data_IF_129968165858
#
_entry.id   IF_129968165858
#
_cell.length_a   1.000
_cell.length_b   1.000
_cell.length_c   1.000
_cell.angle_alpha   90.00
_cell.angle_beta   90.00
_cell.angle_gamma   90.00
#
_symmetry.space_group_name_H-M   'P 1'
#
loop_
_entity.id
_entity.type
_entity.pdbx_description
1 polymer ?
#
# COMPACT_ATOMS: atom_id res chain seq x y z
N UNK A 1 -2.44 -25.63 -26.31
CA UNK A 1 -1.21 -26.27 -25.34
C UNK A 1 -0.67 -25.45 -24.09
N UNK A 2 -0.64 -24.00 -24.41
CA UNK A 2 0.15 -23.50 -23.11
C UNK A 2 -1.45 -22.70 -22.31
N UNK A 3 -2.70 -22.45 -22.52
CA UNK A 3 -3.84 -22.23 -22.43
C UNK A 3 -4.07 -23.23 -21.15
N UNK A 4 -4.26 -24.44 -22.01
CA UNK A 4 -3.99 -25.45 -21.32
C UNK A 4 -3.38 -25.67 -19.83
N UNK A 5 -2.12 -25.36 -20.12
CA UNK A 5 -1.63 -26.12 -18.85
C UNK A 5 -1.62 -24.41 -17.73
N UNK A 6 -1.71 -23.54 -18.27
CA UNK A 6 -2.32 -22.10 -17.06
C UNK A 6 -3.51 -22.84 -16.66
N UNK A 7 -4.74 -23.28 -17.04
CA UNK A 7 -5.75 -23.44 -16.39
C UNK A 7 -6.03 -24.58 -15.38
N UNK A 8 -4.60 -25.30 -15.94
CA UNK A 8 -4.49 -26.30 -15.03
C UNK A 8 -4.06 -26.47 -13.87
N UNK A 9 -4.64 -26.98 -12.51
CA UNK A 9 -4.32 -26.62 -10.90
C UNK A 9 -2.87 -27.03 -10.73
N UNK A 10 -2.73 -28.40 -11.01
CA UNK A 10 -2.11 -29.09 -11.04
C UNK A 10 -0.57 -28.81 -11.40
N UNK A 11 -0.43 -27.02 -12.14
CA UNK A 11 0.80 -26.70 -12.31
C UNK A 11 1.22 -25.94 -11.29
N UNK A 12 0.61 -25.61 -10.11
CA UNK A 12 0.39 -25.23 -8.69
C UNK A 12 0.61 -25.26 -7.92
N UNK A 13 1.66 -24.94 -7.30
CA UNK A 13 1.54 -25.47 -5.63
C UNK A 13 1.36 -24.70 -4.82
N UNK A 14 1.16 -24.92 -3.51
CA UNK A 14 0.51 -23.91 -1.92
C UNK A 14 2.68 -23.67 -1.65
N UNK A 15 2.62 -22.17 -1.80
CA UNK A 15 3.59 -21.63 -1.88
C UNK A 15 3.41 -20.60 -0.50
N UNK A 16 4.21 -20.83 1.31
CA UNK A 16 3.13 -19.63 1.88
C UNK A 16 4.15 -18.08 1.66
N UNK A 17 4.75 -18.54 1.00
CA UNK A 17 5.81 -17.07 0.58
C UNK A 17 4.73 -15.65 -0.19
N UNK A 18 3.70 -16.67 -1.09
CA UNK A 18 2.57 -15.78 -1.93
C UNK A 18 1.94 -15.44 -1.14
N UNK A 19 1.13 -15.81 0.27
CA UNK A 19 0.30 -15.95 0.90
C UNK A 19 0.31 -13.90 1.49
N UNK A 20 1.49 -13.63 2.19
CA UNK A 20 1.37 -12.29 2.31
C UNK A 20 1.50 -10.99 1.22
N UNK A 21 1.56 -11.45 0.35
CA UNK A 21 1.60 -11.27 -1.52
C UNK A 21 0.19 -10.63 -1.64
N UNK A 22 0.03 -11.52 -1.55
CA UNK A 22 -1.65 -12.07 -1.75
C UNK A 22 -2.46 -11.18 -1.34
N UNK A 23 -2.33 -11.08 -0.10
CA UNK A 23 -3.17 -10.81 1.70
C UNK A 23 -2.86 -8.99 1.11
N UNK A 24 -1.76 -8.61 1.15
CA UNK A 24 -1.66 -7.56 0.79
C UNK A 24 -2.01 -6.60 -0.48
N UNK A 25 -2.20 -7.58 -1.44
CA UNK A 25 -2.72 -7.26 -2.72
C UNK A 25 -4.64 -6.98 -2.60
N UNK A 26 -5.12 -8.20 -2.19
CA UNK A 26 -6.59 -7.87 -1.34
C UNK A 26 -6.61 -6.74 -0.54
N UNK A 27 -6.09 -6.24 0.45
CA UNK A 27 -6.43 -5.43 1.08
C UNK A 27 -6.15 -3.95 0.40
N UNK A 28 -4.95 -3.84 -0.38
CA UNK A 28 -5.17 -2.57 -1.33
C UNK A 28 -6.16 -2.40 -2.39
N UNK A 29 -6.72 -3.38 -2.64
CA UNK A 29 -7.96 -3.47 -3.77
C UNK A 29 -8.72 -3.20 -3.10
N UNK A 30 -8.96 -3.41 -1.40
CA UNK A 30 -10.26 -3.41 -0.89
C UNK A 30 -10.53 -1.70 -0.22
N UNK A 31 -9.22 -1.31 0.00
CA UNK A 31 -9.00 0.09 0.32
C UNK A 31 -9.17 1.05 -0.82
N UNK A 32 -9.01 0.37 -2.28
CA UNK A 32 -9.21 1.47 -3.31
C UNK A 32 -10.89 1.48 -3.94
N UNK A 33 -11.06 -0.33 -3.69
CA UNK A 33 -12.77 0.00 -3.58
C UNK A 33 -13.56 0.95 -2.68
N UNK A 34 -13.28 1.12 -1.78
CA UNK A 34 -13.82 1.38 -0.34
C UNK A 34 -13.41 3.03 -0.98
N UNK A 35 -12.50 3.35 -0.89
CA UNK A 35 -12.43 4.92 -1.09
C UNK A 35 -13.31 5.80 -2.18
N UNK A 36 -13.45 4.83 -3.78
CA UNK A 36 -13.76 5.49 -4.95
C UNK A 36 -15.19 5.06 -4.53
N UNK A 37 -16.03 4.19 -3.72
CA UNK A 37 -17.78 4.34 -3.30
C UNK A 37 -17.99 5.40 -2.36
N UNK A 38 -17.13 5.90 -1.44
CA UNK A 38 -17.06 7.22 -0.76
C UNK A 38 -17.90 8.52 -1.96
N UNK A 39 -17.08 8.84 -3.25
CA UNK A 39 -17.42 9.34 -4.38
C UNK A 39 -16.80 8.86 -5.34
N UNK A 40 -17.79 8.20 -5.81
CA UNK A 40 -17.23 7.78 -7.45
C UNK A 40 -16.84 9.06 -8.65
N UNK A 41 -17.27 10.53 -7.78
CA UNK A 41 -17.25 11.36 -9.20
C UNK A 41 -15.91 12.16 -9.12
N UNK A 42 -15.55 11.53 -7.95
CA UNK A 42 -13.85 12.69 -7.58
C UNK A 42 -13.13 11.55 -8.55
N UNK A 43 -12.25 12.93 -9.11
CA UNK A 43 -11.35 12.79 -10.17
C UNK A 43 -10.17 12.26 -8.83
N UNK A 44 -9.83 12.76 -7.69
CA UNK A 44 -9.01 12.31 -6.46
C UNK A 44 -9.33 10.34 -6.59
N UNK A 45 -10.27 10.43 -6.14
CA UNK A 45 -11.07 8.66 -5.28
C UNK A 45 -10.83 7.85 -7.05
N UNK A 46 -11.11 8.69 -8.04
CA UNK A 46 -10.70 7.45 -9.32
C UNK A 46 -9.38 7.68 -9.40
N UNK A 47 -8.38 8.28 -9.22
CA UNK A 47 -6.96 8.55 -9.18
C UNK A 47 -6.28 7.33 -8.51
N UNK A 48 -6.80 7.37 -7.48
CA UNK A 48 -6.11 6.70 -5.79
C UNK A 48 -6.80 5.30 -6.27
N UNK A 49 -8.01 5.21 -7.00
CA UNK A 49 -8.61 3.41 -7.21
C UNK A 49 -7.71 2.88 -8.17
N UNK A 50 -7.19 3.87 -9.37
CA UNK A 50 -6.70 3.13 -10.56
C UNK A 50 -4.77 3.13 -9.91
N UNK A 51 -4.69 3.73 -8.68
CA UNK A 51 -2.94 3.54 -8.45
C UNK A 51 -3.58 1.87 -7.36
N UNK A 52 -4.81 1.48 -7.01
CA UNK A 52 -4.74 0.63 -5.82
C UNK A 52 -4.56 -0.40 -6.52
N UNK A 53 -5.38 -0.61 -7.53
CA UNK A 53 -5.65 -1.42 -8.52
C UNK A 53 -4.09 -2.08 -9.61
N UNK A 54 -3.55 -0.95 -9.52
CA UNK A 54 -2.19 -1.41 -10.59
C UNK A 54 -1.58 -2.23 -9.91
N UNK A 55 -1.25 -1.46 -8.17
CA UNK A 55 -0.18 -2.35 -7.01
C UNK A 55 -1.02 -3.75 -6.94
N UNK A 56 -2.19 -3.79 -6.90
CA UNK A 56 -2.94 -5.10 -5.94
C UNK A 56 -2.53 -6.03 -7.69
N UNK A 57 -3.34 -5.38 -8.61
CA UNK A 57 -2.85 -6.46 -9.81
C UNK A 57 -1.12 -6.68 -9.89
N UNK A 58 -0.04 -5.92 -9.91
CA UNK A 58 0.91 -6.33 -9.67
C UNK A 58 0.98 -7.66 -8.63
N UNK A 59 0.58 -7.19 -7.37
CA UNK A 59 1.41 -8.02 -5.56
C UNK A 59 0.43 -8.87 -6.30
N UNK A 60 -0.64 -9.60 -6.89
CA UNK A 60 -1.87 -10.86 -7.33
C UNK A 60 -1.49 -11.54 -7.78
N UNK A 61 -0.97 -10.90 -9.33
CA UNK A 61 0.31 -11.50 -10.36
C UNK A 61 1.50 -12.42 -9.61
N UNK A 62 2.32 -11.75 -9.31
CA UNK A 62 3.37 -11.74 -9.06
C UNK A 62 3.73 -13.21 -8.00
N UNK A 63 2.32 -13.37 -6.70
CA UNK A 63 2.18 -14.24 -6.01
C UNK A 63 1.54 -15.41 -7.06
N UNK A 64 1.00 -15.34 -8.17
CA UNK A 64 0.95 -16.11 -9.02
C UNK A 64 2.09 -16.75 -9.49
N UNK A 65 3.10 -16.09 -9.85
CA UNK A 65 4.52 -16.61 -10.50
C UNK A 65 5.19 -17.15 -9.41
N UNK A 66 5.46 -17.37 -7.81
CA UNK A 66 5.67 -17.64 -6.81
C UNK A 66 4.70 -18.91 -6.52
N UNK A 67 3.88 -19.50 -6.89
CA UNK A 67 2.86 -20.45 -6.86
C UNK A 67 2.90 -21.26 -8.07
N UNK A 68 3.72 -20.71 -9.18
CA UNK A 68 3.60 -21.70 -10.24
C UNK A 68 5.10 -22.52 -10.29
N UNK A 69 4.59 -24.14 -10.66
CA UNK A 69 5.28 -25.28 -10.42
C UNK A 69 6.61 -25.64 -11.82
N UNK A 70 6.23 -24.58 -12.83
CA UNK A 70 7.28 -24.78 -14.00
C UNK A 70 7.75 -23.08 -14.30
N UNK A 71 8.92 -23.23 -15.36
CA UNK A 71 9.46 -21.95 -15.33
C UNK A 71 8.69 -21.27 -16.18
N UNK A 72 7.89 -21.95 -17.34
CA UNK A 72 7.37 -21.42 -18.80
C UNK A 72 6.06 -20.82 -18.02
N UNK A 73 4.83 -21.17 -17.01
CA UNK A 73 4.26 -20.62 -16.41
C UNK A 73 4.40 -19.50 -15.72
N UNK A 74 5.76 -19.66 -15.18
CA UNK A 74 6.13 -18.44 -13.71
C UNK A 74 6.04 -17.13 -14.92
N UNK A 75 7.19 -17.45 -15.88
CA UNK A 75 7.42 -16.67 -17.58
C UNK A 75 5.82 -15.73 -17.92
N UNK A 76 5.30 -16.94 -18.47
CA UNK A 76 3.99 -16.15 -18.43
C UNK A 76 3.07 -15.36 -17.91
N UNK A 77 2.43 -15.52 -16.32
CA UNK A 77 2.47 -14.36 -15.77
C UNK A 77 2.96 -13.67 -16.05
N UNK A 78 4.39 -13.33 -15.76
CA UNK A 78 5.34 -12.19 -15.52
C UNK A 78 5.21 -11.44 -16.17
N UNK A 79 5.04 -12.07 -18.15
CA UNK A 79 5.58 -11.11 -18.71
C UNK A 79 3.98 -10.51 -19.60
N UNK A 80 2.93 -10.99 -19.52
CA UNK A 80 1.69 -10.45 -19.83
C UNK A 80 0.93 -10.17 -18.47
N UNK A 81 1.05 -10.57 -17.10
CA UNK A 81 0.08 -9.91 -16.46
C UNK A 81 0.88 -9.17 -15.09
N UNK A 82 2.20 -9.00 -14.50
CA UNK A 82 3.04 -9.33 -13.61
C UNK A 82 3.47 -7.32 -14.02
N UNK A 83 4.07 -7.96 -15.44
CA UNK A 83 4.63 -6.50 -15.19
C UNK A 83 3.84 -5.40 -16.08
N UNK A 84 2.55 -5.81 -16.62
CA UNK A 84 1.61 -4.88 -16.83
C UNK A 84 1.18 -4.17 -15.61
N UNK A 85 0.98 -4.60 -14.16
CA UNK A 85 0.66 -4.42 -13.59
C UNK A 85 1.89 -2.92 -12.96
N UNK A 86 2.92 -3.40 -12.96
CA UNK A 86 4.18 -2.47 -12.66
C UNK A 86 4.31 -1.25 -13.47
N UNK A 87 3.80 -1.46 -15.03
CA UNK A 87 4.47 -0.08 -15.70
C UNK A 87 3.49 0.78 -15.02
N UNK A 88 2.09 0.76 -15.00
CA UNK A 88 0.62 1.35 -14.32
C UNK A 88 0.70 2.17 -13.22
N UNK A 89 1.81 1.68 -12.13
CA UNK A 89 2.07 1.98 -10.91
C UNK A 89 2.39 3.59 -10.95
N UNK A 90 3.18 4.00 -11.78
CA UNK A 90 4.03 5.06 -11.95
C UNK A 90 3.08 6.52 -13.32
N UNK A 91 2.68 5.95 -13.74
CA UNK A 91 1.32 6.72 -13.92
C UNK A 91 0.32 7.08 -13.10
N UNK A 92 -0.53 6.35 -12.68
CA UNK A 92 -1.37 5.92 -11.90
C UNK A 92 -1.11 6.80 -10.36
N UNK A 93 0.38 7.20 -9.77
CA UNK A 93 0.78 7.79 -9.13
C UNK A 93 0.82 9.15 -9.53
N UNK A 94 0.99 9.22 -10.60
CA UNK A 94 1.21 10.70 -11.48
C UNK A 94 -0.43 11.77 -11.57
N UNK A 95 -1.10 10.26 -12.03
CA UNK A 95 -2.55 11.09 -12.36
C UNK A 95 -3.15 11.57 -10.51
N UNK A 96 -3.09 10.27 -9.88
CA UNK A 96 -3.11 10.86 -8.42
C UNK A 96 -2.54 12.25 -8.25
N UNK A 97 -1.15 12.38 -7.80
CA UNK A 97 -0.60 14.01 -7.64
C UNK A 97 -1.21 15.27 -8.65
N UNK A 98 -1.91 14.58 -9.69
CA UNK A 98 -1.89 15.89 -10.44
C UNK A 98 -3.42 16.18 -9.93
N UNK A 99 -4.34 14.97 -9.54
CA UNK A 99 -5.81 15.01 -9.28
C UNK A 99 -5.74 15.71 -8.05
N UNK A 100 -4.86 15.88 -7.24
CA UNK A 100 -4.34 16.00 -5.43
C UNK A 100 -4.40 17.67 -5.46
N UNK A 101 -3.64 18.32 -6.20
CA UNK A 101 -3.39 19.54 -7.01
C UNK A 101 -4.28 20.54 -7.37
N UNK A 102 -5.27 20.06 -7.57
CA UNK A 102 -6.33 20.38 -8.60
C UNK A 102 -5.85 20.98 -9.78
N UNK A 103 -5.02 19.87 -10.61
CA UNK A 103 -4.48 20.23 -11.65
C UNK A 103 -4.84 19.95 -13.11
N UNK A 104 -5.50 18.82 -12.66
CA UNK A 104 -6.01 17.68 -13.42
C UNK A 104 -6.64 18.25 -14.76
N UNK A 105 -7.86 18.97 -14.74
CA UNK A 105 -8.09 19.23 -16.06
C UNK A 105 -6.89 20.26 -17.04
N UNK A 106 -6.12 20.84 -16.33
CA UNK A 106 -4.92 21.76 -17.09
C UNK A 106 -3.93 20.41 -17.41
N UNK A 107 -3.99 19.93 -17.09
CA UNK A 107 -2.84 18.41 -17.44
C UNK A 107 -3.18 17.27 -17.98
N UNK A 108 -4.36 17.10 -18.42
CA UNK A 108 -4.85 15.99 -18.88
C UNK A 108 -4.52 15.00 -19.87
N UNK A 109 -3.65 15.79 -20.73
CA UNK A 109 -3.39 15.37 -22.06
C UNK A 109 -1.69 15.00 -21.43
N UNK A 110 -1.34 15.60 -20.32
CA UNK A 110 0.45 14.80 -19.79
C UNK A 110 0.07 13.71 -18.82
N UNK A 111 -0.85 13.77 -18.62
CA UNK A 111 -1.90 12.52 -18.02
C UNK A 111 -2.01 11.00 -18.67
N UNK A 112 -2.16 11.78 -20.02
CA UNK A 112 -2.56 10.44 -20.81
C UNK A 112 -0.99 10.09 -21.93
N UNK A 113 -0.22 11.05 -22.02
CA UNK A 113 1.26 10.94 -22.51
C UNK A 113 1.89 10.04 -21.40
N UNK A 114 1.77 10.08 -20.05
CA UNK A 114 1.92 9.46 -19.00
C UNK A 114 2.41 8.02 -18.91
N UNK A 115 0.67 7.44 -19.29
CA UNK A 115 0.47 6.07 -19.53
C UNK A 115 1.14 5.32 -20.79
N UNK A 116 1.20 6.31 -21.99
CA UNK A 116 1.40 5.67 -23.50
C UNK A 116 2.95 5.45 -23.05
N UNK A 117 3.75 5.95 -22.57
CA UNK A 117 5.44 5.48 -22.06
C UNK A 117 5.53 4.18 -21.84
N UNK A 118 4.96 4.00 -20.45
CA UNK A 118 4.87 2.42 -19.47
C UNK A 118 4.10 1.79 -20.67
N UNK A 119 3.26 1.88 -21.43
CA UNK A 119 2.54 0.98 -22.55
C UNK A 119 4.04 0.90 -23.79
N UNK A 120 4.50 1.41 -24.13
CA UNK A 120 5.33 0.53 -24.95
C UNK A 120 6.24 -0.10 -24.08
N UNK A 121 6.66 0.51 -22.84
CA UNK A 121 7.51 -0.61 -22.43
C UNK A 121 6.88 -2.21 -22.23
N UNK A 122 5.26 -2.13 -21.81
CA UNK A 122 4.59 -3.07 -22.17
C UNK A 122 4.74 -4.17 -22.97
N UNK A 123 4.57 -2.94 -24.52
CA UNK A 123 4.64 -3.86 -25.55
C UNK A 123 6.00 -4.72 -25.98
N UNK A 124 7.14 -3.41 -25.71
CA UNK A 124 8.48 -4.64 -25.69
C UNK A 124 8.37 -5.59 -24.83
N UNK A 125 7.86 -5.79 -23.56
CA UNK A 125 8.50 -6.70 -22.52
C UNK A 125 7.68 -8.01 -23.09
N UNK A 126 6.24 -8.25 -23.93
CA UNK A 126 5.52 -9.03 -24.72
C UNK A 126 6.27 -9.60 -26.08
N UNK A 127 6.65 -8.50 -26.76
CA UNK A 127 7.07 -8.52 -28.33
C UNK A 127 8.51 -8.98 -28.26
N UNK A 128 9.55 -9.16 -26.93
CA UNK A 128 10.93 -9.08 -26.98
C UNK A 128 11.29 -9.42 -25.80
N UNK A 129 12.70 -10.00 -25.94
CA UNK A 129 13.30 -10.78 -24.68
C UNK A 129 14.51 -10.07 -24.55
N UNK A 130 14.13 -8.50 -24.53
CA UNK A 130 15.15 -7.76 -23.91
C UNK A 130 14.88 -6.93 -22.49
N UNK A 131 13.69 -7.03 -22.02
CA UNK A 131 13.31 -6.41 -20.54
C UNK A 131 13.75 -7.58 -19.55
N UNK A 132 12.96 -8.85 -19.86
CA UNK A 132 13.33 -10.19 -19.22
C UNK A 132 14.08 -11.30 -20.14
N UNK A 133 14.38 -11.90 -19.23
CA UNK A 133 15.55 -12.78 -20.53
C UNK A 133 14.38 -14.44 -20.02
N UNK A 134 14.00 -14.93 -21.05
CA UNK A 134 13.01 -15.90 -21.15
C UNK A 134 13.61 -17.13 -20.20
N UNK A 135 15.03 -17.27 -20.77
CA UNK A 135 15.44 -18.70 -20.07
C UNK A 135 16.12 -18.56 -19.00
N UNK A 136 16.24 -17.34 -18.21
CA UNK A 136 17.21 -17.06 -16.64
C UNK A 136 15.96 -16.44 -15.78
N UNK A 137 14.37 -16.98 -15.55
CA UNK A 137 13.93 -17.40 -14.94
C UNK A 137 14.46 -18.13 -13.68
N UNK A 138 14.67 -17.69 -12.17
CA UNK A 138 15.25 -18.57 -11.62
C UNK A 138 14.08 -18.79 -10.71
N UNK A 139 14.71 -20.36 -9.97
CA UNK A 139 13.62 -20.80 -8.96
C UNK A 139 14.60 -20.19 -7.43
N UNK A 140 14.18 -19.58 -6.96
CA UNK A 140 14.84 -19.54 -5.04
C UNK A 140 13.42 -19.99 -4.27
N UNK A 141 13.89 -19.77 -3.13
CA UNK A 141 13.36 -20.61 -1.89
C UNK A 141 11.71 -20.08 -2.03
N UNK A 142 11.91 -18.90 -2.29
CA UNK A 142 10.07 -18.59 -2.24
C UNK A 142 9.15 -18.60 -3.52
N UNK A 143 9.80 -18.94 -4.21
CA UNK A 143 9.42 -18.91 -5.81
C UNK A 143 9.98 -18.92 -7.02
N UNK A 144 9.52 -18.98 -8.28
CA UNK A 144 10.18 -18.10 -9.10
C UNK A 144 10.50 -17.11 -9.61
N UNK A 145 11.74 -15.97 -10.11
CA UNK A 145 11.88 -14.56 -9.89
C UNK A 145 12.24 -14.58 -10.98
N UNK A 146 12.24 -13.69 -12.31
CA UNK A 146 12.90 -12.97 -13.35
C UNK A 146 13.97 -12.35 -13.39
N UNK A 147 14.76 -12.68 -14.07
CA UNK A 147 16.30 -11.82 -14.20
C UNK A 147 15.77 -10.96 -15.28
N UNK A 148 16.59 -9.71 -15.05
CA UNK A 148 16.27 -8.48 -16.05
C UNK A 148 17.52 -8.58 -17.17
N UNK A 149 16.78 -8.29 -18.23
CA UNK A 149 17.72 -8.27 -19.52
C UNK A 149 17.91 -7.17 -19.72
N UNK A 150 19.26 -6.44 -20.78
CA UNK A 150 19.90 -5.24 -21.35
C UNK A 150 18.82 -4.13 -21.35
N UNK A 151 17.51 -4.23 -21.80
CA UNK A 151 16.56 -2.84 -21.86
C UNK A 151 16.04 -2.87 -20.20
N UNK A 152 16.40 -3.63 -19.28
CA UNK A 152 15.36 -3.51 -18.19
C UNK A 152 16.21 -2.19 -17.56
N UNK A 153 17.05 -1.71 -17.24
CA UNK A 153 17.92 -0.45 -17.26
C UNK A 153 17.40 0.84 -18.00
N UNK A 154 17.07 0.24 -18.96
CA UNK A 154 16.50 2.04 -19.54
C UNK A 154 15.04 1.79 -18.91
N UNK A 155 14.11 0.71 -18.50
CA UNK A 155 12.85 0.38 -17.55
C UNK A 155 13.05 1.25 -16.24
N UNK A 156 14.28 0.93 -15.96
CA UNK A 156 14.66 1.60 -14.33
C UNK A 156 14.76 2.67 -13.59
N UNK A 157 15.69 3.79 -15.17
CA UNK A 157 16.33 4.43 -15.39
C UNK A 157 14.51 5.55 -15.67
N UNK A 158 13.04 5.31 -16.42
CA UNK A 158 12.50 6.06 -16.89
C UNK A 158 11.58 5.56 -15.17
N UNK A 159 11.60 4.50 -14.40
CA UNK A 159 11.37 4.23 -13.65
C UNK A 159 11.40 5.50 -12.05
N UNK A 160 12.44 5.50 -12.18
CA UNK A 160 13.15 6.27 -11.34
C UNK A 160 13.16 8.12 -11.77
N UNK A 161 12.78 8.23 -12.78
CA UNK A 161 12.71 9.45 -13.27
C UNK A 161 10.93 10.33 -12.80
N UNK A 162 10.07 9.01 -13.22
CA UNK A 162 8.73 9.25 -13.07
C UNK A 162 8.36 9.57 -11.86
N UNK A 163 9.11 8.68 -10.63
CA UNK A 163 9.09 8.83 -9.18
C UNK A 163 9.83 10.01 -8.70
N UNK A 164 10.60 10.92 -9.10
CA UNK A 164 11.30 12.37 -9.07
C UNK A 164 10.05 12.92 -9.43
N UNK A 165 9.27 13.07 -10.46
CA UNK A 165 8.49 13.44 -11.21
C UNK A 165 7.57 13.63 -9.74
N UNK A 166 7.01 12.80 -10.16
CA UNK A 166 5.80 12.41 -8.63
C UNK A 166 5.86 13.03 -7.49
N UNK A 167 7.04 12.92 -6.81
CA UNK A 167 7.80 13.20 -5.90
C UNK A 167 8.06 15.00 -5.33
N UNK A 168 8.56 15.43 -6.73
CA UNK A 168 8.90 16.69 -7.02
C UNK A 168 7.25 17.65 -7.16
N UNK A 169 6.38 16.56 -7.88
CA UNK A 169 4.85 17.43 -7.92
C UNK A 169 4.22 17.98 -6.54
N UNK A 170 4.17 16.59 -5.52
CA UNK A 170 3.99 16.49 -4.15
C UNK A 170 4.67 17.28 -3.50
N UNK A 171 6.05 17.72 -3.75
CA UNK A 171 7.03 18.70 -2.78
C UNK A 171 5.82 19.94 -3.32
N UNK A 172 6.26 20.33 -4.58
CA UNK A 172 6.00 21.10 -4.79
C UNK A 172 4.79 21.99 -4.11
N UNK A 173 3.66 21.31 -4.34
CA UNK A 173 2.62 21.50 -3.88
C UNK A 173 2.03 21.69 -2.63
N UNK A 174 2.96 20.89 -1.54
CA UNK A 174 2.92 21.23 -0.15
C UNK A 174 3.42 22.78 0.35
N UNK A 175 4.21 22.69 -0.63
CA UNK A 175 5.78 23.87 -0.43
C UNK A 175 4.89 25.30 -0.79
N UNK A 176 4.15 25.41 -1.13
CA UNK A 176 2.64 26.25 -2.12
C UNK A 176 1.80 26.19 -1.56
N UNK A 177 1.46 25.63 -0.90
CA UNK A 177 0.15 25.36 0.13
C UNK A 177 -0.16 26.23 1.45
N UNK A 178 -0.93 27.32 1.59
CA UNK A 178 -1.30 28.46 2.44
C UNK A 178 -2.34 27.73 4.17
N UNK A 179 -3.18 26.85 3.08
CA UNK A 179 -4.29 26.31 4.42
C UNK A 179 -3.27 25.28 5.26
N UNK A 180 -3.24 25.36 6.35
CA UNK A 180 -2.22 24.74 7.51
C UNK A 180 -2.65 23.37 7.35
N UNK A 181 -4.42 22.46 7.04
CA UNK A 181 -4.65 21.38 7.21
C UNK A 181 -4.59 20.64 6.45
N UNK A 182 -3.78 21.72 4.93
CA UNK A 182 -4.14 20.57 3.32
C UNK A 182 -2.39 20.88 3.20
N UNK A 183 -1.82 21.40 4.16
CA UNK A 183 -0.50 21.79 4.18
C UNK A 183 0.20 20.21 4.93
N UNK A 184 -0.84 20.08 5.87
CA UNK A 184 -0.15 19.02 7.07
C UNK A 184 -0.25 17.65 6.05
N UNK A 185 -1.50 17.44 5.76
CA UNK A 185 -1.45 16.40 4.37
C UNK A 185 -0.68 16.18 3.34
N UNK A 186 -0.58 17.22 2.38
CA UNK A 186 0.64 17.15 1.32
C UNK A 186 2.18 16.74 2.03
N UNK A 187 2.18 17.50 3.21
CA UNK A 187 3.47 16.71 3.62
C UNK A 187 3.75 14.85 4.22
N UNK A 188 1.96 14.77 4.72
CA UNK A 188 2.29 13.22 5.22
C UNK A 188 2.40 11.87 3.60
N UNK A 189 1.41 12.97 2.57
CA UNK A 189 1.75 12.18 1.36
C UNK A 189 3.27 12.54 0.53
N UNK A 190 3.48 13.31 0.96
CA UNK A 190 4.94 13.60 0.39
C UNK A 190 6.30 12.34 0.96
N UNK A 191 6.13 12.36 2.54
CA UNK A 191 6.77 11.24 2.85
C UNK A 191 6.65 10.21 2.52
N UNK A 192 5.22 9.85 2.51
CA UNK A 192 4.44 8.68 1.81
C UNK A 192 5.06 8.05 1.06
N UNK A 193 4.91 8.89 -0.01
CA UNK A 193 5.53 8.88 -1.63
C UNK A 193 7.15 8.35 -1.43
N UNK A 194 8.04 8.59 -0.82
CA UNK A 194 8.94 9.10 -0.44
C UNK A 194 9.52 7.46 0.27
N UNK A 195 8.17 6.96 1.37
CA UNK A 195 8.47 5.55 1.89
C UNK A 195 8.67 4.97 0.97
N UNK A 196 7.55 4.99 0.07
CA UNK A 196 7.10 3.73 -0.67
C UNK A 196 7.75 3.50 -1.90
N UNK A 197 8.68 4.12 -2.35
CA UNK A 197 10.18 3.87 -2.85
C UNK A 197 11.02 3.55 -2.46
N UNK A 198 11.14 2.77 -1.81
CA UNK A 198 11.92 1.63 -0.64
C UNK A 198 10.90 0.43 -1.66
N UNK A 199 10.00 0.46 -2.22
CA UNK A 199 9.17 -1.14 -2.11
C UNK A 199 10.34 -1.20 -3.86
N UNK A 200 11.12 -0.02 -4.35
CA UNK A 200 11.49 -0.22 -5.71
C UNK A 200 13.09 -1.51 -5.63
N UNK A 201 12.93 -1.33 -3.91
CA UNK A 201 14.18 -2.97 -3.54
C UNK A 201 13.39 -4.07 -4.27
N UNK A 202 12.81 -4.42 -4.61
CA UNK A 202 12.24 -5.55 -5.31
C UNK A 202 12.28 -5.60 -6.85
N UNK A 203 13.08 -4.57 -7.05
CA UNK A 203 13.99 -4.24 -8.49
C UNK A 203 15.62 -5.26 -8.35
N UNK A 204 15.83 -4.91 -6.82
CA UNK A 204 17.50 -5.23 -6.56
C UNK A 204 17.82 -7.34 -7.11
N UNK A 205 16.79 -7.78 -6.65
CA UNK A 205 17.18 -9.53 -6.64
C UNK A 205 17.16 -9.90 -8.42
N UNK A 206 16.33 -8.81 -9.16
CA UNK A 206 16.25 -9.03 -10.69
C UNK A 206 17.59 -8.69 -11.20
N UNK A 207 18.12 -7.29 -10.96
CA UNK A 207 18.85 -7.18 -11.31
C UNK A 207 20.34 -7.70 -11.01
N UNK A 208 20.63 -7.72 -10.04
CA UNK A 208 21.99 -8.37 -9.24
C UNK A 208 21.62 -9.53 -9.02
N UNK A 209 20.92 -10.61 -9.48
CA UNK A 209 20.64 -12.06 -9.14
C UNK A 209 21.09 -12.38 -7.75
N UNK A 210 20.19 -11.52 -6.54
CA UNK A 210 20.63 -11.15 -5.60
C UNK A 210 19.26 -12.36 -4.66
N UNK A 211 19.54 -13.23 -3.83
CA UNK A 211 18.32 -14.51 -3.07
C UNK A 211 17.68 -13.65 -2.13
N UNK A 212 17.18 -12.86 -2.51
CA UNK A 212 16.70 -11.06 -1.39
C UNK A 212 14.74 -12.01 -1.51
N UNK A 213 14.55 -12.23 -0.94
CA UNK A 213 12.81 -12.34 -0.66
C UNK A 213 11.99 -10.59 -0.84
N UNK A 214 11.47 -10.61 -1.82
CA UNK A 214 11.21 -9.20 -2.07
C UNK A 214 9.58 -8.55 -1.06
N UNK A 215 10.68 -7.67 -0.08
CA UNK A 215 9.23 -7.14 0.60
C UNK A 215 8.51 -5.48 0.07
N UNK A 216 8.60 -5.50 -1.36
CA UNK A 216 8.14 -3.94 -2.02
C UNK A 216 6.48 -4.38 -1.08
N UNK A 217 5.83 -5.30 -1.07
CA UNK A 217 4.55 -5.24 -0.53
C UNK A 217 4.21 -4.32 0.19
N UNK A 218 5.19 -4.52 1.94
CA UNK A 218 4.64 -3.75 3.16
C UNK A 218 5.08 -2.06 2.59
N UNK A 219 5.83 -1.54 2.02
CA UNK A 219 5.88 -0.04 1.83
C UNK A 219 4.92 0.26 1.16
N UNK A 220 4.57 -0.62 0.11
CA UNK A 220 3.46 -0.25 -1.09
C UNK A 220 2.14 -0.36 0.14
N UNK A 221 1.65 -1.31 0.64
CA UNK A 221 0.23 -1.53 1.66
C UNK A 221 0.30 -0.03 2.78
N UNK A 222 1.59 0.23 3.41
CA UNK A 222 1.57 1.36 4.15
C UNK A 222 1.48 2.29 3.93
N UNK A 223 1.86 2.51 2.10
CA UNK A 223 1.69 4.33 1.94
C UNK A 223 0.40 4.46 1.29
N UNK A 224 -0.15 3.23 1.03
CA UNK A 224 -2.00 3.27 0.46
C UNK A 224 -2.99 2.99 1.54
N UNK A 225 -2.48 2.24 2.56
CA UNK A 225 -3.07 2.73 3.85
C UNK A 225 -2.97 4.50 4.37
N UNK A 226 -2.09 5.39 4.47
CA UNK A 226 -1.77 6.58 4.68
C UNK A 226 -2.52 7.44 3.90
N UNK A 227 -2.63 7.04 2.10
CA UNK A 227 -2.89 7.91 1.48
C UNK A 227 -4.59 8.14 1.41
N UNK A 228 -5.07 6.79 1.39
CA UNK A 228 -6.86 6.25 1.81
C UNK A 228 -7.22 7.52 3.21
N UNK A 229 -6.17 7.34 4.09
CA UNK A 229 -6.53 7.96 5.31
C UNK A 229 -6.77 9.44 5.06
N UNK A 230 -5.39 9.53 4.35
CA UNK A 230 -5.50 11.19 3.46
C UNK A 230 -7.00 11.79 2.96
N UNK A 231 -7.34 10.96 2.36
CA UNK A 231 -8.51 11.21 1.44
C UNK A 231 -9.52 11.26 2.34
N UNK A 232 -9.66 10.37 3.33
CA UNK A 232 -11.18 10.27 3.88
C UNK A 232 -11.23 10.88 4.85
N UNK A 233 -10.03 11.26 5.63
CA UNK A 233 -9.93 12.81 6.84
C UNK A 233 -10.51 14.15 6.22
N UNK A 234 -10.44 14.48 5.14
CA UNK A 234 -11.36 15.30 4.27
C UNK A 234 -12.68 15.63 4.51
N UNK A 235 -13.37 14.26 5.06
CA UNK A 235 -14.73 14.66 4.46
C UNK A 235 -15.92 14.40 5.59
N UNK A 236 -15.13 13.89 6.72
CA UNK A 236 -15.57 13.50 7.94
C UNK A 236 -14.87 14.04 9.14
N UNK A 237 -15.81 14.91 10.17
CA UNK A 237 -15.46 15.49 11.50
C UNK A 237 -14.43 14.15 12.51
N UNK A 238 -14.84 12.78 12.20
CA UNK A 238 -14.79 11.93 13.11
C UNK A 238 -13.44 11.55 12.82
N UNK A 239 -12.26 11.58 13.05
CA UNK A 239 -10.64 11.98 12.50
C UNK A 239 -9.81 10.80 13.59
N UNK A 240 -9.66 11.55 14.44
CA UNK A 240 -8.87 10.68 15.66
C UNK A 240 -9.07 9.34 15.59
N UNK A 241 -10.55 8.91 15.23
CA UNK A 241 -11.06 7.17 16.16
C UNK A 241 -10.25 6.30 14.74
N UNK A 242 -10.91 7.07 13.42
CA UNK A 242 -10.28 6.16 12.14
C UNK A 242 -8.54 6.34 12.13
N UNK A 243 -8.26 7.27 12.72
CA UNK A 243 -6.50 7.23 12.78
C UNK A 243 -5.78 6.13 13.86
N UNK A 244 -6.59 6.37 14.72
CA UNK A 244 -6.03 5.47 16.01
C UNK A 244 -5.65 4.10 15.66
N UNK A 245 -7.47 3.84 15.02
CA UNK A 245 -7.82 2.58 15.00
C UNK A 245 -6.51 1.77 14.11
N UNK A 246 -6.16 2.80 12.85
CA UNK A 246 -5.67 1.96 11.89
C UNK A 246 -3.59 1.88 12.12
N UNK A 247 -3.48 3.24 12.47
CA UNK A 247 -2.18 2.59 13.25
C UNK A 247 -2.27 1.41 14.42
N UNK A 248 -2.77 1.55 15.23
CA UNK A 248 -2.95 0.37 16.08
C UNK A 248 -3.25 -0.92 15.19
N UNK A 249 -4.13 -1.15 14.26
CA UNK A 249 -4.35 -2.18 13.58
C UNK A 249 -2.75 -2.77 12.66
N UNK A 250 -1.94 -1.48 11.91
CA UNK A 250 -0.57 -1.57 11.42
C UNK A 250 0.35 -2.03 12.78
N UNK A 251 0.29 -1.29 13.97
CA UNK A 251 1.05 -1.83 14.81
C UNK A 251 1.17 -3.33 15.68
N UNK A 252 -0.69 -3.58 15.41
CA UNK A 252 -0.60 -5.51 16.20
C UNK A 252 0.07 -6.02 15.10
N UNK A 253 -0.69 -5.76 14.13
CA UNK A 253 -0.25 -6.79 12.54
C UNK A 253 1.56 -6.75 12.54
N UNK A 254 2.10 -5.92 12.91
CA UNK A 254 3.61 -5.67 12.89
C UNK A 254 3.91 -6.67 14.40
N UNK A 255 3.58 -6.08 15.37
CA UNK A 255 3.91 -6.88 16.62
C UNK A 255 3.90 -8.61 16.42
N UNK A 256 2.69 -9.04 16.15
CA UNK A 256 2.43 -10.38 16.04
C UNK A 256 3.03 -10.71 14.80
N UNK A 257 2.83 -10.66 13.62
CA UNK A 257 3.14 -11.12 12.34
C UNK A 257 4.47 -11.64 12.27
N UNK A 258 5.37 -10.20 12.80
CA UNK A 258 7.16 -10.29 12.75
C UNK A 258 7.48 -11.58 13.56
N UNK A 259 7.10 -11.60 14.56
CA UNK A 259 7.56 -12.30 15.59
C UNK A 259 6.90 -13.98 15.35
N UNK A 260 5.96 -13.77 15.07
CA UNK A 260 5.41 -15.17 14.29
C UNK A 260 6.20 -15.49 13.30
N UNK A 261 6.28 -14.91 12.28
CA UNK A 261 7.12 -15.64 11.10
C UNK A 261 8.38 -16.03 11.50
N UNK A 262 9.15 -15.06 12.20
CA UNK A 262 10.57 -15.58 13.08
C UNK A 262 10.39 -17.21 13.69
N UNK A 263 9.58 -16.98 14.63
CA UNK A 263 8.94 -18.91 15.32
C UNK A 263 8.46 -19.47 14.80
N UNK A 264 7.51 -19.31 13.19
CA UNK A 264 7.80 -20.37 12.67
C UNK A 264 9.03 -20.72 11.60
N UNK A 265 9.72 -19.74 11.24
CA UNK A 265 10.95 -20.04 10.67
C UNK A 265 11.73 -20.68 11.80
N UNK A 266 12.01 -20.82 12.84
CA UNK A 266 12.90 -21.22 13.67
C UNK A 266 12.61 -22.99 14.35
N UNK A 267 11.30 -22.71 14.40
CA UNK A 267 10.11 -23.93 14.79
C UNK A 267 10.34 -25.08 13.53
N UNK A 268 9.48 -24.25 12.17
CA UNK A 268 9.15 -25.66 11.30
C UNK A 268 10.20 -26.31 10.79
N UNK A 269 11.39 -26.22 10.82
CA UNK A 269 12.09 -27.40 10.69
C UNK A 269 12.28 -29.02 11.67
N UNK A 270 11.92 -28.36 12.70
CA UNK A 270 11.56 -29.54 13.78
C UNK A 270 10.40 -30.08 13.81
N UNK A 271 9.27 -29.86 12.96
CA UNK A 271 7.97 -29.70 13.49
C UNK A 271 7.34 -30.19 11.69
N UNK A 272 8.01 -30.40 10.80
CA UNK A 272 7.59 -30.28 9.38
C UNK A 272 7.47 -31.63 8.73
N UNK A 273 7.64 -33.39 9.57
CA UNK A 273 7.48 -34.31 9.54
C UNK A 273 6.01 -34.60 9.86
N UNK A 274 5.45 -33.98 10.96
CA UNK A 274 4.23 -33.91 11.79
C UNK A 274 2.94 -33.02 11.47
N UNK A 275 1.78 -33.58 10.64
CA UNK A 275 0.93 -32.67 10.44
C UNK A 275 0.25 -32.43 11.74
N UNK A 276 0.16 -32.92 12.92
CA UNK A 276 -0.41 -32.68 14.17
C UNK A 276 0.80 -31.65 14.48
N UNK A 277 2.46 -31.71 14.73
CA UNK A 277 2.21 -30.46 15.20
C UNK A 277 2.37 -29.16 14.43
N UNK A 278 2.12 -29.29 13.14
CA UNK A 278 1.72 -28.03 12.18
C UNK A 278 0.84 -27.72 12.55
N UNK A 279 -0.29 -28.19 13.14
CA UNK A 279 -1.84 -27.47 13.39
C UNK A 279 -1.61 -27.36 14.70
N UNK A 280 -0.98 -27.69 16.12
CA UNK A 280 -0.90 -27.41 17.28
C UNK A 280 -0.16 -26.12 16.87
N UNK A 281 0.91 -25.77 15.96
CA UNK A 281 1.77 -24.27 15.95
C UNK A 281 0.34 -23.35 15.92
N UNK A 282 -0.45 -23.96 14.52
CA UNK A 282 -1.20 -22.79 14.14
C UNK A 282 -2.51 -22.77 15.46
N UNK A 283 -3.04 -23.51 16.34
CA UNK A 283 -3.90 -23.54 17.12
C UNK A 283 -3.10 -22.36 17.92
N UNK A 284 -2.01 -22.56 18.63
CA UNK A 284 -1.26 -21.78 19.70
C UNK A 284 -1.04 -20.25 18.87
N UNK A 285 -0.89 -19.89 17.87
CA UNK A 285 -0.65 -18.68 17.06
C UNK A 285 -2.05 -18.15 17.47
N UNK A 286 -2.96 -18.68 16.81
CA UNK A 286 -4.58 -17.95 16.94
C UNK A 286 -4.99 -17.94 18.43
N UNK A 287 -4.44 -18.60 19.14
CA UNK A 287 -4.49 -18.43 20.46
C UNK A 287 -4.37 -17.49 21.19
N UNK A 288 -3.22 -17.26 20.78
CA UNK A 288 -2.31 -15.94 20.99
C UNK A 288 -2.48 -14.41 20.30
N UNK A 289 -3.22 -14.60 19.66
CA UNK A 289 -3.80 -13.75 18.39
C UNK A 289 -4.79 -13.23 19.33
N UNK A 290 -5.78 -14.47 20.08
CA UNK A 290 -7.27 -14.06 20.18
C UNK A 290 -7.07 -13.43 21.81
N UNK A 291 -6.23 -14.14 22.81
CA UNK A 291 -5.57 -13.50 23.85
C UNK A 291 -5.00 -12.16 23.63
N UNK A 292 -4.40 -11.28 22.61
CA UNK A 292 -4.03 -10.24 22.59
C UNK A 292 -5.45 -9.46 21.91
N UNK A 293 -6.31 -9.28 21.22
CA UNK A 293 -7.58 -8.99 20.74
C UNK A 293 -8.32 -8.93 21.87
N UNK A 294 -8.63 -10.29 23.22
CA UNK A 294 -9.22 -9.44 24.08
C UNK A 294 -8.81 -9.18 25.32
N UNK A 295 -7.83 -9.38 25.87
CA UNK A 295 -6.73 -8.87 26.71
C UNK A 295 -5.94 -7.71 26.42
N UNK A 296 -5.13 -7.36 25.50
CA UNK A 296 -4.14 -5.98 25.32
C UNK A 296 -5.05 -4.87 24.32
N UNK A 297 -5.99 -5.11 23.44
CA UNK A 297 -5.83 -4.54 22.34
C UNK A 297 -7.55 -3.63 23.25
N UNK A 298 -8.12 -3.82 24.18
CA UNK A 298 -9.33 -3.06 24.80
C UNK A 298 -8.30 -1.82 25.63
N UNK A 299 -7.18 -2.10 26.54
CA UNK A 299 -6.53 -1.77 27.09
C UNK A 299 -5.57 -0.39 26.40
N UNK A 300 -5.41 -0.73 25.24
CA UNK A 300 -4.32 0.16 24.26
C UNK A 300 -5.60 1.03 24.22
N UNK A 301 -6.51 0.64 23.44
CA UNK A 301 -7.96 1.83 23.07
C UNK A 301 -8.61 2.59 24.39
N UNK A 302 -8.60 2.02 25.25
CA UNK A 302 -9.02 2.70 26.74
C UNK A 302 -8.06 4.17 27.04
N UNK A 303 -6.77 3.30 26.61
CA UNK A 303 -5.61 4.09 27.31
C UNK A 303 -5.79 5.61 26.47
N UNK A 304 -6.35 5.48 24.89
CA UNK A 304 -6.08 6.44 24.05
C UNK A 304 -7.30 7.40 23.68
N UNK A 305 -8.86 6.81 24.16
CA UNK A 305 -9.83 7.00 24.16
C UNK A 305 -9.77 8.50 25.39
N UNK A 306 -9.23 8.28 26.64
CA UNK A 306 -9.14 8.97 27.82
C UNK A 306 -8.72 10.52 27.27
N UNK A 307 -8.51 10.58 26.01
CA UNK A 307 -8.01 11.66 25.81
C UNK A 307 -8.87 12.48 24.64
N UNK A 308 -9.70 11.37 24.11
CA UNK A 308 -10.88 12.49 23.28
C UNK A 308 -11.63 12.70 24.30
N UNK A 309 -12.67 12.43 25.76
CA UNK A 309 -13.45 12.16 26.37
C UNK A 309 -13.14 14.04 27.14
N UNK A 310 -11.96 14.08 26.77
CA UNK A 310 -11.39 15.36 27.98
C UNK A 310 -11.81 16.80 26.53
N UNK A 311 -11.03 16.42 25.62
CA UNK A 311 -11.49 17.37 24.35
C UNK A 311 -12.53 17.38 23.71
N UNK A 312 -13.75 16.96 23.81
CA UNK A 312 -15.10 16.74 23.72
C UNK A 312 -16.03 17.26 25.07
N UNK A 313 -15.59 16.95 26.11
CA UNK A 313 -16.31 17.44 27.27
C UNK A 313 -15.67 19.34 27.09
N UNK A 314 -14.39 19.62 26.99
CA UNK A 314 -14.34 21.17 27.05
C UNK A 314 -15.29 21.84 25.47
N UNK A 315 -15.28 21.22 24.34
CA UNK A 315 -15.56 21.72 23.29
C UNK A 315 -17.45 21.83 23.60
N UNK A 316 -17.59 20.71 24.37
CA UNK A 316 -19.04 21.05 24.52
C UNK A 316 -19.73 21.82 25.64
N UNK A 317 -19.12 22.44 26.57
CA UNK A 317 -18.62 22.89 27.56
C UNK A 317 -18.60 24.56 27.36
N UNK A 318 -17.67 24.65 26.33
CA UNK A 318 -17.54 25.95 25.18
C UNK A 318 -18.44 25.94 24.86
N UNK A 319 -18.94 25.69 23.80
CA UNK A 319 -20.20 25.73 22.93
C UNK A 319 -21.70 26.03 23.97
N UNK A 320 -21.89 24.91 24.96
CA UNK A 320 -22.78 25.46 26.01
C UNK A 320 -22.29 27.08 26.21
N UNK A 321 -21.30 27.49 26.82
CA UNK A 321 -21.52 29.10 27.36
C UNK A 321 -21.62 29.59 26.16
N UNK A 322 -20.78 29.73 25.28
CA UNK A 322 -20.84 30.69 23.94
C UNK A 322 -22.93 31.02 23.91
N UNK A 323 -23.66 29.91 24.06
CA UNK A 323 -25.06 29.85 23.40
C UNK A 323 -25.70 30.79 24.72
N UNK A 324 -25.21 31.09 25.91
CA UNK A 324 -25.61 31.73 26.96
C UNK A 324 -24.95 33.14 26.78
N UNK A 325 -24.49 33.52 26.04
CA UNK A 325 -24.27 34.52 26.15
C UNK A 325 -24.47 35.95 25.20
N UNK A 326 -25.05 36.76 25.72
CA UNK A 326 -25.96 37.85 25.85
C UNK A 326 -24.99 39.00 25.15
N UNK A 327 -24.05 39.35 24.88
CA UNK A 327 -22.96 40.42 24.52
C UNK A 327 -21.68 40.30 24.16
N UNK A 328 -21.22 40.69 22.95
CA UNK A 328 -20.18 40.67 22.48
C UNK A 328 -18.86 40.93 24.13
N UNK A 329 -18.86 41.39 24.46
CA UNK A 329 -18.12 41.51 25.63
C UNK A 329 -17.80 40.56 26.77
N UNK A 330 -18.66 39.26 26.63
CA UNK A 330 -19.11 38.56 27.52
C UNK A 330 -18.06 37.45 26.73
N UNK A 331 -18.54 37.81 25.37
CA UNK A 331 -17.93 36.16 24.20
C UNK A 331 -16.01 36.77 24.01
N UNK A 332 -15.90 38.19 24.16
CA UNK A 332 -14.63 38.47 24.38
C UNK A 332 -13.46 37.52 25.75
N UNK A 333 -14.20 38.36 26.78
CA UNK A 333 -13.54 37.45 28.27
C UNK A 333 -13.73 35.72 28.12
N UNK A 334 -14.86 35.14 27.39
CA UNK A 334 -14.57 33.77 27.51
C UNK A 334 -13.64 33.34 26.67
N UNK A 335 -13.29 33.72 25.62
CA UNK A 335 -12.28 33.37 24.25
C UNK A 335 -11.26 33.52 25.27
N UNK A 336 -10.23 34.69 26.21
CA UNK A 336 -9.12 35.00 26.62
C UNK A 336 -9.41 34.09 27.53
N UNK A 337 -10.31 33.75 28.29
CA UNK A 337 -10.18 32.80 29.62
C UNK A 337 -9.89 30.96 29.43
N UNK A 338 -10.24 30.86 28.24
CA UNK A 338 -10.35 29.56 27.16
C UNK A 338 -8.72 29.77 26.77
N UNK A 339 -8.22 30.58 26.51
CA UNK A 339 -6.77 30.64 26.06
C UNK A 339 -5.61 30.53 26.73
N UNK A 340 -5.93 31.26 28.29
CA UNK A 340 -5.04 31.36 29.12
C UNK A 340 -4.77 30.03 29.92
#
# INVERSE_FOLDING_TARGET
>A
LMFEQILNTTNYYLNPYSLPVILAGILILSIGIFVLKQNNKSIINIAFFLQCFSVSFWLSTIAIVYLSSTQNIALFWYRYFTFFGVVNIMPSVYMFAVAWSGEFQRKKYFVIVNYIIPLLFYILEITTDKIVIPYEIRKYFWGYYPIYGPWAGIFLIFFCIQFFINFRKLYLSYRSEKIPTKTMQLRILTFATLFAFVASSDFLPKFFNLALYPIGYIPMLTYIAVVAYSIVRYRTFDIETVMHKTIMWILTFSFILIPAFFLYKWVFPYIRESIASQMALWAMSFLALAFYLRAIQPKIDHFFQRRKSNLEEISSRFTEDLVHLKGLNQLIQRIEDAIA
#
